data_IF_637596688638
#
_entry.id   IF_637596688638
#
_cell.length_a   1.000
_cell.length_b   1.000
_cell.length_c   1.000
_cell.angle_alpha   90.00
_cell.angle_beta   90.00
_cell.angle_gamma   90.00
#
_symmetry.space_group_name_H-M   'P 1'
#
loop_
_entity.id
_entity.type
_entity.pdbx_description
1 polymer ?
#
# COMPACT_ATOMS: atom_id res chain seq x y z
N UNK A 1 -14.55 48.39 -26.69
CA UNK A 1 -15.33 49.23 -25.46
C UNK A 1 -16.55 48.62 -25.07
N UNK A 2 -16.60 48.32 -23.59
CA UNK A 2 -16.39 48.76 -22.79
C UNK A 2 -15.93 47.85 -21.44
N UNK A 3 -15.29 47.60 -20.91
CA UNK A 3 -14.62 46.56 -19.91
C UNK A 3 -15.32 47.08 -18.00
N UNK A 4 -15.90 45.99 -18.00
CA UNK A 4 -16.48 46.70 -16.06
C UNK A 4 -15.66 46.14 -15.05
N UNK A 5 -14.67 46.39 -14.63
CA UNK A 5 -13.66 45.69 -13.32
C UNK A 5 -15.27 45.68 -12.28
N UNK A 6 -14.91 45.50 -11.43
CA UNK A 6 -15.71 45.50 -9.92
C UNK A 6 -14.75 44.90 -8.73
N UNK A 7 -14.28 45.74 -8.26
CA UNK A 7 -13.30 45.16 -7.15
C UNK A 7 -13.92 45.16 -5.76
N UNK A 8 -14.10 44.04 -4.98
CA UNK A 8 -14.29 44.43 -3.74
C UNK A 8 -13.17 44.58 -2.66
N UNK A 9 -13.14 45.85 -2.12
CA UNK A 9 -12.40 46.01 -0.89
C UNK A 9 -13.12 45.13 0.35
N UNK A 10 -12.20 44.89 1.09
CA UNK A 10 -12.97 43.95 2.58
C UNK A 10 -12.17 44.46 3.51
N UNK A 11 -12.93 45.75 4.12
CA UNK A 11 -11.98 46.47 5.63
C UNK A 11 -11.88 45.41 6.22
N UNK A 12 -10.58 45.73 6.98
CA UNK A 12 -10.24 45.48 8.34
C UNK A 12 -10.31 45.87 9.23
N UNK A 13 -10.95 45.73 10.45
CA UNK A 13 -11.08 46.47 11.66
C UNK A 13 -10.37 45.64 12.92
N UNK A 14 -9.99 46.23 14.09
CA UNK A 14 -8.60 46.21 14.79
C UNK A 14 -9.44 46.81 15.69
N UNK A 15 -10.27 46.76 16.97
CA UNK A 15 -10.26 47.23 18.31
C UNK A 15 -11.16 46.40 19.43
N UNK A 16 -10.83 46.09 20.56
CA UNK A 16 -9.48 46.73 21.47
C UNK A 16 -10.04 45.67 22.56
N UNK A 17 -9.19 46.11 23.62
CA UNK A 17 -8.97 45.52 25.01
C UNK A 17 -10.07 45.54 25.42
N UNK A 18 -9.93 44.28 26.74
CA UNK A 18 -10.79 44.46 28.09
C UNK A 18 -10.18 43.72 28.94
N UNK A 19 -10.33 44.17 30.33
CA UNK A 19 -9.78 44.16 31.60
C UNK A 19 -9.17 43.21 32.30
N UNK A 20 -8.56 42.82 33.17
CA UNK A 20 -8.46 41.67 33.97
C UNK A 20 -9.09 41.80 35.39
N UNK A 21 -9.89 40.82 35.95
CA UNK A 21 -10.66 40.79 37.08
C UNK A 21 -9.85 39.96 37.62
N UNK A 22 -10.38 39.91 39.05
CA UNK A 22 -9.27 39.47 40.37
C UNK A 22 -9.00 38.18 40.56
N UNK A 23 -7.73 37.42 41.23
CA UNK A 23 -7.48 36.55 41.92
C UNK A 23 -8.93 35.70 43.21
N UNK A 24 -9.19 34.53 43.01
CA UNK A 24 -10.18 34.01 44.25
C UNK A 24 -9.49 32.85 44.65
N UNK A 25 -8.82 32.72 45.51
CA UNK A 25 -8.21 31.61 46.35
C UNK A 25 -9.28 30.51 46.53
N UNK A 26 -8.79 29.31 46.70
CA UNK A 26 -9.25 28.07 46.93
C UNK A 26 -10.70 27.09 47.33
N UNK A 27 -10.47 25.77 47.06
CA UNK A 27 -10.83 25.11 47.70
C UNK A 27 -12.51 25.15 47.53
N UNK A 28 -13.13 24.36 46.80
CA UNK A 28 -13.78 23.27 47.26
C UNK A 28 -13.74 22.35 46.46
N UNK A 29 -13.38 20.87 46.97
CA UNK A 29 -13.07 19.61 46.13
C UNK A 29 -14.13 18.54 45.57
N UNK A 30 -14.24 18.91 44.64
CA UNK A 30 -15.58 17.92 43.81
C UNK A 30 -15.18 17.76 42.46
N UNK A 31 -14.23 17.03 42.14
CA UNK A 31 -13.62 16.91 40.59
C UNK A 31 -14.75 15.95 39.64
N UNK A 32 -15.45 16.76 38.90
CA UNK A 32 -16.47 16.39 37.80
C UNK A 32 -15.84 15.13 37.16
N UNK A 33 -14.20 15.00 36.93
CA UNK A 33 -14.16 13.32 36.43
C UNK A 33 -14.33 11.95 36.82
N UNK A 34 -14.65 12.34 37.76
CA UNK A 34 -15.17 10.51 38.26
C UNK A 34 -16.57 10.53 37.99
N UNK A 35 -17.51 11.38 37.77
CA UNK A 35 -18.88 10.96 37.09
C UNK A 35 -18.61 10.20 35.30
N UNK A 36 -17.99 10.97 34.58
CA UNK A 36 -17.85 10.51 33.47
C UNK A 36 -17.20 8.29 33.41
N UNK A 37 -16.09 8.58 34.52
CA UNK A 37 -15.30 7.63 34.51
C UNK A 37 -16.32 5.95 35.42
N UNK A 38 -17.49 6.54 36.31
CA UNK A 38 -17.92 5.89 36.72
C UNK A 38 -19.53 5.04 35.94
N UNK A 39 -19.48 6.14 34.53
CA UNK A 39 -20.86 5.58 33.84
C UNK A 39 -19.78 4.27 32.84
N UNK A 40 -19.06 4.53 32.69
CA UNK A 40 -17.80 3.70 31.69
C UNK A 40 -17.76 2.66 32.39
N UNK A 41 -17.53 2.47 33.60
CA UNK A 41 -17.03 1.00 34.60
C UNK A 41 -18.45 0.24 34.85
N UNK A 42 -19.39 0.73 34.83
CA UNK A 42 -20.40 0.21 34.96
C UNK A 42 -21.01 -0.71 34.00
N UNK A 43 -20.76 0.56 32.88
CA UNK A 43 -21.24 -0.16 31.25
C UNK A 43 -20.68 -1.88 30.72
N UNK A 44 -19.60 -1.44 31.68
CA UNK A 44 -18.07 -2.56 31.55
C UNK A 44 -18.79 -4.13 32.19
N UNK A 45 -19.72 -3.86 32.95
CA UNK A 45 -20.25 -5.10 33.96
C UNK A 45 -21.49 -5.59 33.44
N UNK A 46 -22.20 -5.15 32.44
CA UNK A 46 -23.07 -5.63 31.81
C UNK A 46 -23.04 -6.99 30.92
N UNK A 47 -23.95 -8.08 31.36
CA UNK A 47 -23.88 -9.12 30.52
C UNK A 47 -23.86 -8.35 28.79
N UNK A 48 -22.62 -9.27 28.64
CA UNK A 48 -23.24 -9.27 26.86
C UNK A 48 -24.02 -8.96 25.99
N UNK A 49 -24.73 -7.76 25.56
CA UNK A 49 -26.21 -6.91 24.80
C UNK A 49 -26.31 -8.53 23.86
N UNK A 50 -27.02 -9.50 24.56
CA UNK A 50 -27.35 -10.12 23.85
C UNK A 50 -28.97 -10.30 23.43
N UNK A 51 -29.67 -9.91 24.37
CA UNK A 51 -31.32 -9.41 24.66
C UNK A 51 -31.78 -7.97 25.26
N UNK A 52 -32.32 -7.39 24.66
CA UNK A 52 -33.23 -6.56 25.44
C UNK A 52 -34.04 -5.45 24.13
N UNK A 53 -34.39 -4.60 25.10
CA UNK A 53 -34.99 -3.50 24.62
C UNK A 53 -34.21 -2.34 24.57
N UNK A 54 -34.89 -1.38 23.18
CA UNK A 54 -33.42 -0.33 22.89
C UNK A 54 -34.28 0.44 22.35
N UNK A 55 -34.17 1.59 23.03
CA UNK A 55 -34.74 3.05 22.05
C UNK A 55 -34.02 4.08 22.00
N UNK A 56 -34.29 5.05 21.35
CA UNK A 56 -33.71 6.65 20.89
C UNK A 56 -34.18 7.48 22.34
N UNK A 57 -32.99 8.27 22.47
CA UNK A 57 -33.20 9.39 23.37
C UNK A 57 -34.40 10.03 23.59
N UNK A 58 -34.93 10.13 22.68
CA UNK A 58 -36.26 10.87 22.52
C UNK A 58 -37.42 9.85 22.72
N UNK A 59 -37.29 8.52 23.06
CA UNK A 59 -38.37 7.46 23.09
C UNK A 59 -39.38 7.27 22.01
N UNK A 60 -38.94 7.93 20.91
CA UNK A 60 -39.81 7.72 19.55
C UNK A 60 -39.49 6.29 19.24
N UNK A 61 -38.52 5.51 18.86
CA UNK A 61 -38.04 4.58 18.24
C UNK A 61 -37.82 3.57 19.22
N UNK A 62 -38.57 2.31 19.51
CA UNK A 62 -38.24 1.02 19.79
C UNK A 62 -38.01 -0.26 19.45
N UNK A 63 -37.33 -1.13 19.51
CA UNK A 63 -36.90 -2.43 19.39
C UNK A 63 -36.17 -3.33 19.85
N UNK A 64 -37.01 -4.74 20.39
CA UNK A 64 -36.44 -5.58 20.50
C UNK A 64 -35.30 -6.69 19.67
N UNK A 65 -33.71 -6.62 20.55
CA UNK A 65 -32.43 -7.54 19.52
C UNK A 65 -32.58 -8.55 20.66
N UNK A 66 -32.62 -9.79 19.78
CA UNK A 66 -32.08 -11.01 20.31
C UNK A 66 -31.11 -11.62 19.64
N UNK A 67 -30.04 -11.93 20.37
CA UNK A 67 -28.98 -12.28 19.44
C UNK A 67 -28.60 -13.70 20.84
N UNK A 68 -29.73 -14.10 21.62
CA UNK A 68 -29.30 -15.25 21.83
C UNK A 68 -29.52 -16.31 21.47
N UNK A 69 -30.09 -16.55 20.15
CA UNK A 69 -29.72 -17.80 19.32
C UNK A 69 -28.96 -17.91 18.53
N UNK A 70 -28.95 -18.73 17.29
CA UNK A 70 -27.68 -18.89 16.44
C UNK A 70 -28.17 -17.86 15.64
N UNK A 71 -29.58 -17.40 15.19
CA UNK A 71 -29.33 -15.97 14.54
C UNK A 71 -29.68 -14.47 15.18
N UNK A 72 -29.54 -13.75 14.95
CA UNK A 72 -29.81 -12.36 15.68
C UNK A 72 -31.33 -12.35 15.17
N UNK A 73 -32.07 -11.71 15.81
CA UNK A 73 -33.42 -11.10 15.57
C UNK A 73 -33.64 -10.18 15.65
N UNK A 74 -34.76 -9.10 15.52
CA UNK A 74 -35.13 -7.76 15.44
C UNK A 74 -36.83 -7.67 15.24
N UNK A 75 -37.37 -7.03 16.53
CA UNK A 75 -38.61 -6.82 16.27
C UNK A 75 -39.08 -5.73 16.76
N UNK A 76 -39.58 -4.30 15.67
CA UNK A 76 -39.27 -2.94 16.12
C UNK A 76 -41.08 -2.72 16.68
N UNK A 77 -40.85 -1.83 17.53
CA UNK A 77 -42.14 -1.09 18.26
C UNK A 77 -43.19 -1.05 17.18
N UNK A 78 -44.32 -1.89 18.10
CA UNK A 78 -45.41 -1.54 16.94
C UNK A 78 -45.60 -2.40 16.10
N UNK A 79 -44.48 -3.43 15.52
CA UNK A 79 -44.83 -4.31 14.24
C UNK A 79 -44.73 -5.48 14.73
N UNK A 80 -45.56 -6.39 14.02
CA UNK A 80 -45.61 -7.72 14.49
C UNK A 80 -44.32 -8.24 13.56
N UNK A 81 -43.56 -7.89 12.61
CA UNK A 81 -42.75 -8.39 11.90
C UNK A 81 -41.29 -8.98 13.51
N UNK A 82 -41.11 -9.89 12.75
CA UNK A 82 -39.53 -10.59 13.88
C UNK A 82 -38.60 -10.64 12.50
N UNK A 83 -37.73 -9.90 12.18
CA UNK A 83 -36.69 -10.03 11.18
C UNK A 83 -35.61 -10.96 11.64
N UNK A 84 -35.03 -11.82 11.04
CA UNK A 84 -33.91 -12.15 10.84
C UNK A 84 -32.83 -11.31 10.17
N UNK A 85 -31.80 -11.40 11.16
CA UNK A 85 -30.39 -10.19 10.44
C UNK A 85 -29.38 -11.21 10.55
N UNK A 86 -28.80 -10.52 9.15
CA UNK A 86 -27.38 -10.86 8.92
C UNK A 86 -26.76 -10.26 9.58
N UNK A 87 -25.57 -10.96 10.76
CA UNK A 87 -24.92 -9.79 11.04
C UNK A 87 -23.04 -10.10 9.85
N UNK A 88 -22.92 -8.44 9.95
CA UNK A 88 -21.14 -8.62 9.53
C UNK A 88 -20.25 -8.11 10.13
N UNK A 89 -19.04 -8.45 10.01
CA UNK A 89 -18.36 -7.98 10.93
C UNK A 89 -17.00 -6.48 10.28
N UNK A 90 -16.97 -5.77 10.94
CA UNK A 90 -16.52 -3.88 10.06
C UNK A 90 -15.22 -4.20 10.91
N UNK A 91 -14.11 -4.02 9.50
CA UNK A 91 -12.66 -4.01 10.21
C UNK A 91 -12.17 -2.90 9.52
N UNK A 92 -11.13 -2.04 11.17
CA UNK A 92 -10.06 -0.85 9.91
C UNK A 92 -8.70 -1.78 10.54
N UNK A 93 -8.30 -2.03 9.13
CA UNK A 93 -6.90 -2.92 8.58
C UNK A 93 -7.74 -4.60 9.69
N UNK A 94 -6.83 -5.05 10.46
CA UNK A 94 -6.82 -6.17 11.02
C UNK A 94 -7.62 -5.92 12.65
N UNK A 95 -7.77 -4.75 13.13
CA UNK A 95 -8.94 -4.70 14.08
C UNK A 95 -10.29 -5.06 13.33
N UNK A 96 -11.16 -5.39 14.24
CA UNK A 96 -12.52 -5.30 14.25
C UNK A 96 -12.98 -4.17 15.28
N UNK A 97 -14.05 -3.53 14.58
CA UNK A 97 -14.21 -2.16 14.94
C UNK A 97 -15.55 -2.13 15.40
N UNK A 98 -16.68 -2.83 14.38
CA UNK A 98 -17.73 -3.32 14.79
C UNK A 98 -18.33 -4.28 14.27
N UNK A 99 -19.66 -4.67 14.66
CA UNK A 99 -21.02 -5.51 13.97
C UNK A 99 -22.12 -4.74 13.31
N UNK A 100 -22.12 -4.96 11.96
CA UNK A 100 -23.75 -4.59 11.53
C UNK A 100 -24.47 -5.64 11.40
N UNK A 101 -25.60 -5.16 11.38
CA UNK A 101 -27.24 -6.48 11.28
C UNK A 101 -27.92 -5.45 10.20
N UNK A 102 -27.94 -6.35 9.37
CA UNK A 102 -28.80 -5.89 8.11
C UNK A 102 -30.21 -7.10 8.06
N UNK A 103 -31.18 -6.67 7.15
CA UNK A 103 -32.31 -7.16 7.09
C UNK A 103 -32.15 -8.16 6.11
N UNK A 104 -33.02 -9.45 6.09
CA UNK A 104 -33.06 -9.79 4.82
C UNK A 104 -33.43 -9.07 3.18
N UNK A 105 -34.03 -7.70 3.12
CA UNK A 105 -34.17 -7.32 2.03
C UNK A 105 -33.06 -6.55 2.03
N UNK A 106 -31.70 -6.65 3.23
CA UNK A 106 -30.33 -5.81 3.13
C UNK A 106 -30.27 -4.21 3.49
N UNK A 107 -31.49 -4.10 4.03
CA UNK A 107 -31.18 -2.77 4.73
C UNK A 107 -30.42 -2.81 6.08
N UNK A 108 -29.43 -2.15 5.75
CA UNK A 108 -28.62 -2.01 7.39
C UNK A 108 -29.35 -1.11 8.19
N UNK A 109 -29.81 -1.85 9.27
CA UNK A 109 -30.35 -1.53 10.38
C UNK A 109 -30.09 -0.93 11.84
N UNK A 110 -28.59 -2.15 12.34
CA UNK A 110 -28.06 -1.36 12.98
C UNK A 110 -26.50 -1.85 12.97
N UNK A 111 -25.90 -0.91 13.65
CA UNK A 111 -23.79 -0.85 14.04
C UNK A 111 -24.02 -1.37 15.64
N UNK A 112 -22.97 -2.23 15.78
CA UNK A 112 -22.78 -2.46 17.16
C UNK A 112 -21.09 -2.44 17.36
N UNK A 113 -20.85 -1.03 17.62
CA UNK A 113 -19.24 -1.35 17.71
C UNK A 113 -18.78 -1.90 18.55
N UNK A 114 -17.15 -2.13 18.85
CA UNK A 114 -16.53 -2.96 19.84
C UNK A 114 -16.53 -2.54 20.84
N UNK A 115 -17.03 -1.87 21.64
CA UNK A 115 -17.79 -1.11 23.09
C UNK A 115 -18.81 -1.39 23.34
N UNK A 116 -19.92 -2.00 22.40
CA UNK A 116 -21.18 -1.97 22.75
C UNK A 116 -22.01 -0.95 22.32
N UNK A 117 -21.72 0.11 22.02
CA UNK A 117 -22.73 0.91 21.30
C UNK A 117 -23.08 0.83 20.59
N UNK A 118 -24.67 1.21 20.27
CA UNK A 118 -25.56 0.78 18.93
C UNK A 118 -26.43 2.13 18.66
N UNK A 119 -25.95 1.71 17.07
CA UNK A 119 -26.81 3.05 16.09
C UNK A 119 -27.79 2.20 15.40
N UNK A 120 -28.83 2.79 15.48
CA UNK A 120 -30.15 2.77 15.36
C UNK A 120 -30.16 3.49 13.20
N UNK A 121 -30.04 2.85 12.23
CA UNK A 121 -30.13 3.34 10.82
C UNK A 121 -31.53 3.35 10.21
N UNK A 122 -31.40 5.05 9.62
CA UNK A 122 -32.53 5.07 9.31
C UNK A 122 -32.56 5.78 7.83
N UNK A 123 -34.05 5.95 7.31
CA UNK A 123 -33.56 6.94 5.60
C UNK A 123 -32.47 8.01 5.84
N UNK A 124 -32.98 8.96 6.89
CA UNK A 124 -32.00 10.86 7.27
C UNK A 124 -31.18 10.18 7.83
N UNK A 125 -30.38 9.09 8.60
CA UNK A 125 -28.96 9.14 9.10
C UNK A 125 -28.49 8.11 10.54
N UNK A 126 -27.91 8.18 11.26
CA UNK A 126 -27.48 7.35 12.32
C UNK A 126 -28.01 7.97 13.55
N UNK A 127 -28.95 7.06 14.46
CA UNK A 127 -29.36 7.33 15.81
C UNK A 127 -28.87 6.65 16.79
N UNK A 128 -28.26 6.97 17.37
CA UNK A 128 -27.39 6.19 18.88
C UNK A 128 -29.16 5.70 20.19
N UNK A 129 -28.99 4.50 19.98
CA UNK A 129 -30.21 3.94 21.20
C UNK A 129 -29.22 3.58 22.40
N UNK A 130 -29.77 3.49 23.31
CA UNK A 130 -29.30 3.13 24.46
C UNK A 130 -30.63 1.73 25.54
N UNK A 131 -30.03 0.82 25.76
CA UNK A 131 -30.94 -0.42 26.55
C UNK A 131 -32.11 0.38 27.48
N UNK A 132 -32.84 0.46 27.68
CA UNK A 132 -34.07 0.92 28.16
C UNK A 132 -34.86 -0.28 29.16
N UNK A 133 -35.41 -1.25 28.68
CA UNK A 133 -35.55 -1.96 29.44
C UNK A 133 -34.90 -3.42 29.01
N UNK A 134 -35.50 -4.85 30.39
CA UNK A 134 -35.18 -6.22 29.55
C UNK A 134 -36.73 -6.38 28.65
N UNK A 135 -36.13 -7.79 27.79
CA UNK A 135 -37.18 -7.72 26.81
C UNK A 135 -37.43 -9.92 26.48
N UNK A 136 -38.33 -10.05 26.53
CA UNK A 136 -38.42 -11.56 26.46
C UNK A 136 -37.76 -11.89 25.21
N UNK A 137 -37.19 -13.47 25.02
CA UNK A 137 -36.65 -14.00 23.40
C UNK A 137 -37.62 -13.58 22.25
N UNK A 138 -37.17 -13.34 21.36
CA UNK A 138 -38.26 -13.21 20.16
C UNK A 138 -38.09 -14.46 19.61
N UNK A 139 -39.51 -14.36 19.07
CA UNK A 139 -40.07 -16.24 18.33
C UNK A 139 -39.35 -16.57 17.45
N UNK A 140 -39.72 -17.52 16.73
CA UNK A 140 -39.46 -17.46 15.27
C UNK A 140 -39.67 -16.18 14.30
N UNK A 141 -38.34 -16.13 13.27
CA UNK A 141 -38.26 -14.66 12.75
C UNK A 141 -39.61 -15.41 11.81
N UNK A 142 -40.40 -14.63 11.69
CA UNK A 142 -41.82 -14.30 10.56
C UNK A 142 -40.90 -13.77 9.04
N UNK A 143 -40.36 -12.80 9.21
CA UNK A 143 -39.26 -12.61 7.49
C UNK A 143 -37.89 -13.19 8.13
N UNK A 144 -37.70 -13.98 7.04
CA UNK A 144 -36.54 -15.03 6.89
C UNK A 144 -35.45 -14.52 5.43
N UNK A 145 -34.29 -14.96 5.93
CA UNK A 145 -33.46 -14.88 5.04
C UNK A 145 -32.28 -14.34 5.09
N UNK A 146 -30.59 -14.70 4.15
CA UNK A 146 -29.91 -14.25 4.73
C UNK A 146 -29.71 -12.87 3.68
N UNK A 147 -29.16 -11.86 3.57
CA UNK A 147 -28.93 -10.79 3.27
C UNK A 147 -27.60 -11.74 2.34
N UNK A 148 -27.11 -11.44 1.16
CA UNK A 148 -26.06 -11.75 0.44
C UNK A 148 -25.75 -10.81 0.17
N UNK A 149 -25.01 -10.04 0.35
CA UNK A 149 -23.86 -8.87 0.18
C UNK A 149 -24.33 -8.72 -1.78
N UNK A 150 -24.78 -7.80 -2.90
CA UNK A 150 -24.49 -7.79 -4.05
C UNK A 150 -22.98 -7.84 -4.20
N UNK A 151 -22.70 -8.62 -4.82
CA UNK A 151 -21.02 -8.38 -5.28
C UNK A 151 -20.58 -7.35 -6.37
N UNK A 152 -19.90 -6.53 -5.41
CA UNK A 152 -19.34 -5.22 -6.50
C UNK A 152 -18.65 -5.52 -7.35
N UNK A 153 -18.72 -4.65 -8.17
CA UNK A 153 -17.99 -4.52 -9.53
C UNK A 153 -16.70 -5.24 -9.40
N UNK A 154 -15.99 -4.88 -7.97
CA UNK A 154 -14.96 -5.43 -7.77
C UNK A 154 -14.99 -6.54 -7.58
N UNK A 155 -15.80 -7.22 -6.74
CA UNK A 155 -15.73 -8.78 -6.63
C UNK A 155 -16.03 -9.30 -7.28
N UNK A 156 -16.92 -8.75 -8.76
CA UNK A 156 -17.07 -9.50 -10.39
C UNK A 156 -16.13 -9.82 -11.06
N UNK A 157 -14.99 -8.71 -11.33
CA UNK A 157 -13.78 -8.36 -11.92
C UNK A 157 -12.67 -9.42 -11.25
N UNK A 158 -12.60 -9.18 -9.50
CA UNK A 158 -11.46 -10.37 -8.79
C UNK A 158 -11.96 -11.98 -9.49
N UNK A 159 -13.35 -12.35 -9.20
CA UNK A 159 -13.93 -13.60 -9.37
C UNK A 159 -13.33 -13.83 -11.29
N UNK A 160 -13.54 -12.77 -11.71
CA UNK A 160 -12.81 -12.88 -13.63
C UNK A 160 -11.68 -13.36 -13.87
N UNK A 161 -10.86 -12.52 -12.98
CA UNK A 161 -9.46 -12.86 -13.15
C UNK A 161 -9.34 -14.23 -12.79
N UNK A 162 -9.61 -14.06 -11.25
CA UNK A 162 -9.09 -15.45 -10.67
C UNK A 162 -8.89 -16.84 -11.59
N UNK A 163 -10.60 -16.57 -12.16
CA UNK A 163 -10.83 -17.85 -12.78
C UNK A 163 -9.79 -18.25 -14.29
N UNK A 164 -9.08 -17.08 -14.39
CA UNK A 164 -8.49 -17.49 -15.45
C UNK A 164 -7.02 -17.37 -15.36
N UNK A 165 -6.85 -17.10 -13.79
CA UNK A 165 -5.22 -16.83 -13.06
C UNK A 165 -4.62 -18.47 -13.19
N UNK A 166 -3.26 -17.91 -13.45
CA UNK A 166 -2.20 -18.75 -13.72
C UNK A 166 -2.30 -20.13 -12.30
N UNK A 167 -2.38 -19.33 -11.38
CA UNK A 167 -2.31 -20.28 -9.79
C UNK A 167 -3.47 -21.02 -9.86
N UNK A 168 -4.96 -20.46 -10.84
CA UNK A 168 -6.03 -21.48 -10.69
C UNK A 168 -5.87 -22.92 -11.78
N UNK A 169 -5.39 -21.90 -12.99
CA UNK A 169 -6.06 -23.30 -14.25
C UNK A 169 -4.66 -23.80 -14.01
N UNK A 170 -3.82 -23.61 -13.54
CA UNK A 170 -2.16 -24.70 -13.48
C UNK A 170 -1.60 -24.59 -12.66
N UNK A 171 -1.94 -26.16 -12.16
CA UNK A 171 -1.39 -26.26 -10.73
C UNK A 171 -0.28 -26.68 -10.92
N UNK A 172 0.72 -25.98 -9.59
CA UNK A 172 1.92 -26.37 -8.83
C UNK A 172 2.88 -25.23 -9.28
N UNK A 173 2.10 -24.16 -9.66
CA UNK A 173 3.04 -22.53 -9.73
C UNK A 173 2.33 -21.76 -8.46
N UNK A 174 3.76 -21.47 -7.97
CA UNK A 174 3.90 -20.91 -6.88
C UNK A 174 3.47 -18.70 -7.19
N UNK A 175 3.61 -18.59 -6.15
CA UNK A 175 3.52 -17.14 -6.05
C UNK A 175 4.62 -16.50 -6.84
N UNK A 176 5.76 -16.86 -6.28
CA UNK A 176 7.13 -16.57 -6.49
C UNK A 176 7.43 -16.80 -7.84
N UNK A 177 7.03 -17.98 -8.56
CA UNK A 177 7.45 -18.56 -9.38
C UNK A 177 6.95 -17.20 -10.78
N UNK A 178 5.81 -16.06 -10.84
CA UNK A 178 5.78 -15.04 -11.44
C UNK A 178 7.61 -14.35 -11.82
N UNK A 179 8.10 -14.24 -10.90
CA UNK A 179 9.35 -13.49 -10.52
C UNK A 179 10.60 -14.78 -11.90
N UNK A 180 10.15 -15.72 -11.87
CA UNK A 180 11.11 -16.51 -12.55
C UNK A 180 10.88 -16.94 -14.05
N UNK A 181 11.78 -16.32 -14.53
CA UNK A 181 11.81 -16.55 -16.02
C UNK A 181 11.35 -18.34 -16.80
N UNK A 182 12.05 -18.85 -16.40
CA UNK A 182 11.65 -20.57 -16.50
C UNK A 182 10.51 -20.31 -16.41
N UNK A 183 9.78 -20.52 -15.23
CA UNK A 183 8.61 -20.81 -14.68
C UNK A 183 7.48 -19.81 -15.32
N UNK A 184 7.47 -18.82 -16.01
CA UNK A 184 6.60 -17.44 -16.70
C UNK A 184 6.78 -18.21 -18.57
N UNK A 185 7.75 -18.80 -18.46
CA UNK A 185 7.97 -19.51 -20.15
C UNK A 185 7.05 -21.03 -20.07
N UNK A 186 6.92 -21.43 -18.90
CA UNK A 186 6.51 -22.74 -18.64
C UNK A 186 4.72 -22.78 -18.56
N UNK A 187 4.59 -21.41 -18.09
CA UNK A 187 3.16 -21.37 -17.58
C UNK A 187 2.36 -20.55 -19.41
N UNK A 188 3.29 -19.87 -19.70
CA UNK A 188 3.12 -19.41 -21.39
C UNK A 188 2.79 -20.50 -22.06
N UNK A 189 3.52 -21.75 -22.09
CA UNK A 189 3.36 -22.85 -23.04
C UNK A 189 2.24 -23.28 -22.48
N UNK A 190 2.07 -24.01 -21.28
CA UNK A 190 0.60 -24.62 -21.01
C UNK A 190 -0.57 -23.68 -21.03
N UNK A 191 -0.54 -22.78 -20.93
CA UNK A 191 -1.90 -21.71 -20.74
C UNK A 191 -2.82 -22.04 -21.87
N UNK A 192 -3.93 -22.13 -21.95
CA UNK A 192 -4.81 -21.84 -23.08
C UNK A 192 -5.09 -20.66 -23.52
N UNK A 193 -5.91 -20.50 -24.71
CA UNK A 193 -6.09 -19.08 -25.11
C UNK A 193 -7.32 -18.41 -24.81
N UNK A 194 -8.33 -19.07 -23.56
CA UNK A 194 -8.63 -18.11 -22.28
C UNK A 194 -7.74 -17.75 -21.19
N UNK A 195 -6.98 -18.04 -20.98
CA UNK A 195 -5.61 -17.76 -19.99
C UNK A 195 -5.31 -16.11 -20.31
N UNK A 196 -4.97 -15.57 -21.28
CA UNK A 196 -4.36 -14.82 -22.28
C UNK A 196 -5.26 -13.39 -21.93
N UNK A 197 -4.54 -12.51 -21.29
CA UNK A 197 -5.12 -11.01 -21.66
C UNK A 197 -4.55 -9.74 -22.43
N UNK A 198 -4.85 -8.95 -22.15
CA UNK A 198 -4.37 -7.63 -22.71
C UNK A 198 -4.26 -6.38 -21.48
N UNK A 199 -3.76 -5.56 -21.91
CA UNK A 199 -3.80 -4.73 -20.65
C UNK A 199 -4.41 -3.15 -21.78
N UNK A 200 -5.22 -2.75 -21.58
CA UNK A 200 -6.50 -1.99 -22.14
C UNK A 200 -6.25 -0.31 -21.81
N UNK A 201 -5.32 0.11 -20.93
CA UNK A 201 -5.11 1.67 -20.86
C UNK A 201 -6.65 2.53 -20.63
N UNK A 202 -7.29 2.34 -19.79
CA UNK A 202 -8.13 2.76 -19.39
C UNK A 202 -7.85 4.20 -19.23
N UNK A 203 -8.74 5.29 -20.29
CA UNK A 203 -8.67 6.88 -20.11
C UNK A 203 -8.73 7.56 -18.44
N UNK A 204 -7.58 8.17 -18.14
CA UNK A 204 -7.99 8.75 -16.86
C UNK A 204 -7.39 8.34 -15.74
N UNK A 205 -7.11 6.94 -15.98
CA UNK A 205 -6.16 6.48 -15.27
C UNK A 205 -5.17 6.86 -14.72
N UNK A 206 -4.62 7.90 -13.25
CA UNK A 206 -3.39 8.89 -12.89
C UNK A 206 -2.63 7.74 -12.62
N UNK A 207 -2.74 6.39 -12.29
CA UNK A 207 -1.53 5.81 -12.04
C UNK A 207 -2.90 4.21 -12.22
N UNK A 208 -2.23 3.02 -12.18
CA UNK A 208 -1.88 2.09 -11.10
C UNK A 208 -1.62 0.67 -11.68
N UNK A 209 -0.98 0.57 -12.83
CA UNK A 209 0.35 -0.58 -13.30
C UNK A 209 1.51 -0.14 -12.03
N UNK A 210 1.88 -0.58 -11.58
CA UNK A 210 3.24 -1.01 -10.71
C UNK A 210 4.27 -2.19 -11.51
N UNK A 211 5.10 -1.52 -11.96
CA UNK A 211 6.26 -2.59 -11.63
C UNK A 211 6.71 -3.21 -10.42
N UNK A 212 6.19 -4.70 -9.99
CA UNK A 212 6.64 -5.32 -9.22
C UNK A 212 7.93 -5.66 -8.40
N UNK A 213 8.36 -4.45 -8.41
CA UNK A 213 9.99 -4.61 -7.82
C UNK A 213 10.41 -5.27 -6.57
N UNK A 214 9.51 -4.92 -5.30
CA UNK A 214 10.00 -5.87 -4.25
C UNK A 214 9.67 -7.57 -3.89
N UNK A 215 8.15 -7.13 -4.31
CA UNK A 215 7.08 -8.28 -3.29
C UNK A 215 7.54 -9.47 -4.71
N UNK A 216 8.13 -10.78 -4.56
CA UNK A 216 7.96 -11.83 -5.25
C UNK A 216 7.30 -12.90 -4.31
N UNK A 217 5.90 -12.74 -3.94
CA UNK A 217 4.97 -13.45 -3.42
C UNK A 217 4.59 -12.85 -2.05
N UNK A 218 4.43 -13.84 -1.01
CA UNK A 218 3.56 -13.56 0.39
C UNK A 218 4.52 -12.31 1.69
N UNK A 219 5.68 -12.36 0.59
CA UNK A 219 7.18 -11.71 1.50
C UNK A 219 7.01 -9.95 1.51
N UNK A 220 5.89 -9.85 2.58
CA UNK A 220 6.19 -7.92 3.27
C UNK A 220 7.52 -7.80 3.64
N UNK A 221 8.10 -7.00 3.16
CA UNK A 221 8.24 -5.65 3.94
C UNK A 221 8.80 -4.35 3.16
N UNK A 222 8.16 -3.09 4.06
CA UNK A 222 8.97 -1.81 4.08
C UNK A 222 10.14 -1.59 4.40
N UNK A 223 11.23 -2.04 3.21
CA UNK A 223 12.22 -0.77 3.42
C UNK A 223 12.36 -0.47 1.88
N UNK A 224 12.42 0.93 1.65
CA UNK A 224 12.03 1.21 0.40
C UNK A 224 13.54 1.15 -0.55
N UNK A 225 12.63 0.50 -2.07
CA UNK A 225 13.26 1.59 -3.21
C UNK A 225 12.57 3.01 -2.22
N UNK A 226 12.90 3.50 -1.47
CA UNK A 226 13.23 5.25 -1.26
C UNK A 226 13.42 5.52 -2.85
N UNK A 227 12.41 6.21 -3.25
CA UNK A 227 12.31 7.00 -4.49
C UNK A 227 13.38 7.79 -3.99
N UNK A 228 14.27 7.60 -3.20
CA UNK A 228 15.45 8.97 -2.84
C UNK A 228 15.44 9.25 -4.92
N UNK A 229 15.25 10.65 -4.96
CA UNK A 229 15.33 11.49 -5.88
C UNK A 229 17.05 11.29 -5.86
N UNK A 230 17.34 10.86 -7.00
CA UNK A 230 18.43 11.45 -7.37
C UNK A 230 18.73 12.81 -7.62
N UNK A 231 19.95 14.09 -7.73
CA UNK A 231 19.82 15.16 -8.41
C UNK A 231 20.24 15.13 -9.62
N UNK A 232 21.21 13.73 -9.56
CA UNK A 232 21.41 13.95 -10.93
C UNK A 232 20.25 13.37 -12.13
N UNK A 233 20.20 14.16 -13.35
CA UNK A 233 19.12 14.45 -14.76
C UNK A 233 19.52 12.79 -15.12
N UNK A 234 18.42 12.32 -15.36
CA UNK A 234 18.41 11.57 -16.05
C UNK A 234 18.75 11.36 -17.22
N UNK A 235 19.41 10.79 -18.51
CA UNK A 235 19.93 10.56 -20.09
C UNK A 235 19.77 9.49 -20.25
N UNK A 236 18.83 9.30 -21.40
CA UNK A 236 18.58 8.12 -21.86
C UNK A 236 19.46 7.67 -23.03
N UNK A 237 20.60 8.72 -23.16
CA UNK A 237 21.96 7.83 -24.04
C UNK A 237 22.90 7.47 -23.29
N UNK A 238 23.20 7.95 -21.67
CA UNK A 238 24.08 7.72 -20.88
C UNK A 238 24.61 5.83 -20.94
N UNK A 239 25.37 5.54 -20.88
CA UNK A 239 25.70 4.34 -20.26
C UNK A 239 25.45 3.80 -19.26
N UNK A 240 25.60 2.59 -18.42
CA UNK A 240 25.16 1.57 -17.58
C UNK A 240 24.27 1.80 -17.09
N UNK A 241 23.81 1.95 -15.54
CA UNK A 241 22.18 1.80 -14.92
C UNK A 241 21.62 3.24 -15.57
N UNK A 242 22.08 4.29 -15.84
CA UNK A 242 21.52 5.26 -16.02
C UNK A 242 20.09 5.10 -17.72
N UNK A 243 20.74 3.98 -18.44
CA UNK A 243 19.91 3.77 -19.47
C UNK A 243 18.72 3.15 -19.23
N UNK A 244 18.44 2.27 -17.99
CA UNK A 244 17.42 2.18 -17.04
C UNK A 244 16.55 2.29 -16.19
N UNK A 245 17.06 4.04 -15.75
CA UNK A 245 16.56 4.96 -14.82
C UNK A 245 16.85 4.44 -13.41
N UNK A 246 18.45 4.19 -13.48
CA UNK A 246 18.71 4.33 -12.27
C UNK A 246 20.03 5.17 -12.27
N UNK A 247 20.74 5.83 -11.21
CA UNK A 247 22.08 5.84 -10.57
C UNK A 247 22.42 4.79 -9.76
N UNK A 248 23.87 4.75 -9.27
CA UNK A 248 24.18 4.06 -8.42
C UNK A 248 24.84 5.42 -7.49
N UNK A 249 24.19 5.53 -5.84
CA UNK A 249 25.09 6.32 -5.36
C UNK A 249 25.70 5.98 -3.68
N UNK A 250 26.61 6.02 -3.82
CA UNK A 250 27.81 6.44 -2.55
C UNK A 250 26.67 7.41 -1.18
N UNK A 251 26.33 6.37 -0.23
CA UNK A 251 25.79 7.23 0.89
C UNK A 251 27.19 7.05 1.82
N UNK A 252 27.73 8.61 1.73
CA UNK A 252 28.76 8.99 3.11
C UNK A 252 28.94 10.16 4.01
N UNK A 253 27.64 10.02 3.83
CA UNK A 253 26.91 11.14 5.14
C UNK A 253 27.70 10.75 6.45
N UNK A 254 27.89 11.55 7.32
CA UNK A 254 28.72 11.09 8.53
C UNK A 254 28.06 9.71 9.51
N UNK A 255 26.95 10.25 9.21
CA UNK A 255 26.14 8.82 9.92
C UNK A 255 25.57 7.57 9.43
N UNK A 256 26.16 7.73 7.90
CA UNK A 256 25.22 6.82 7.14
C UNK A 256 26.95 5.82 6.06
N UNK A 257 28.44 6.59 6.80
CA UNK A 257 29.08 5.78 5.97
C UNK A 257 29.33 4.25 5.32
N UNK A 258 29.70 4.30 4.10
CA UNK A 258 29.95 3.40 3.55
C UNK A 258 28.21 2.34 2.96
N UNK A 259 26.72 3.09 2.92
CA UNK A 259 25.84 2.53 1.69
C UNK A 259 26.30 2.94 0.35
N UNK A 260 25.58 1.85 -0.33
CA UNK A 260 25.22 2.02 -1.73
C UNK A 260 23.89 2.21 -1.55
N UNK A 261 23.53 3.43 -2.55
CA UNK A 261 22.38 3.19 -2.84
C UNK A 261 21.93 3.00 -4.22
N UNK A 262 20.90 2.84 -4.98
CA UNK A 262 20.27 2.84 -6.18
C UNK A 262 19.21 3.52 -6.04
N UNK A 263 19.51 4.81 -6.93
CA UNK A 263 18.65 6.02 -7.19
C UNK A 263 17.91 6.44 -8.08
N UNK A 264 16.54 7.00 -8.15
CA UNK A 264 15.74 6.93 -9.31
C UNK A 264 16.51 8.48 -9.76
N UNK A 265 17.20 8.69 -11.19
CA UNK A 265 17.87 10.19 -11.56
C UNK A 265 16.48 10.76 -11.80
N UNK A 266 16.88 12.25 -11.48
CA UNK A 266 15.47 13.48 -11.51
C UNK A 266 14.93 13.51 -13.50
N UNK A 267 13.97 12.94 -13.19
CA UNK A 267 13.29 13.24 -14.56
C UNK A 267 13.12 12.01 -15.21
N UNK A 268 13.28 11.25 -14.34
CA UNK A 268 13.09 9.78 -14.80
C UNK A 268 11.49 9.47 -14.79
N UNK A 269 11.13 9.04 -15.27
CA UNK A 269 9.49 8.55 -15.36
C UNK A 269 9.13 6.94 -16.25
N UNK A 270 9.15 5.92 -14.97
CA UNK A 270 9.25 4.88 -15.83
C UNK A 270 8.36 4.84 -16.97
N UNK A 271 8.31 3.75 -18.12
CA UNK A 271 7.66 3.56 -18.99
C UNK A 271 6.40 3.09 -18.72
N UNK A 272 5.00 3.65 -18.85
CA UNK A 272 4.17 3.00 -18.96
C UNK A 272 3.56 1.77 -19.46
N UNK A 273 3.17 0.37 -18.85
CA UNK A 273 2.64 -0.50 -18.93
C UNK A 273 1.76 -0.09 -20.63
N UNK A 274 2.43 -0.16 -21.68
CA UNK A 274 1.90 0.37 -23.16
C UNK A 274 0.07 -0.48 -23.34
N UNK A 275 -0.41 0.05 -23.79
CA UNK A 275 -1.97 -0.60 -23.96
C UNK A 275 -1.55 -1.70 -25.48
N UNK A 276 -2.32 -2.29 -25.12
CA UNK A 276 -2.13 -3.62 -26.02
C UNK A 276 -1.02 -4.88 -24.99
N UNK A 277 -0.33 -4.79 -24.26
CA UNK A 277 0.59 -5.68 -23.66
C UNK A 277 -0.16 -6.44 -23.24
N UNK A 278 0.65 -7.90 -24.27
CA UNK A 278 -0.22 -8.87 -23.68
C UNK A 278 0.43 -9.83 -22.61
N UNK A 279 -0.05 -10.73 -21.86
CA UNK A 279 0.19 -11.70 -20.51
C UNK A 279 -0.79 -12.17 -20.12
N UNK A 280 -0.85 -12.98 -19.04
CA UNK A 280 -1.10 -13.72 -17.96
C UNK A 280 -1.37 -13.32 -16.53
N UNK A 281 -2.92 -13.51 -16.09
CA UNK A 281 -3.08 -12.78 -14.87
C UNK A 281 -2.30 -13.99 -14.23
N UNK A 282 -1.45 -13.99 -12.83
CA UNK A 282 -0.78 -14.52 -12.21
C UNK A 282 -1.82 -15.18 -11.09
N UNK A 283 -1.87 -14.22 -10.52
CA UNK A 283 -3.29 -14.69 -9.16
C UNK A 283 -3.86 -12.95 -8.97
N UNK A 284 -4.88 -12.94 -8.28
CA UNK A 284 -5.49 -12.11 -7.76
C UNK A 284 -5.23 -11.71 -6.01
N UNK A 285 -4.67 -10.49 -5.83
CA UNK A 285 -4.24 -10.54 -4.69
C UNK A 285 -5.23 -8.83 -4.00
N UNK A 286 -6.64 -9.16 -3.45
CA UNK A 286 -7.54 -8.09 -2.61
C UNK A 286 -7.58 -7.65 -4.13
N UNK A 287 -7.35 -5.99 -4.05
CA UNK A 287 -7.95 -4.94 -5.45
C UNK A 287 -6.95 -5.04 -6.69
N UNK A 288 -6.20 -6.11 -6.18
CA UNK A 288 -4.76 -5.80 -7.16
C UNK A 288 -4.60 -7.17 -8.22
N UNK A 289 -3.97 -7.27 -9.14
CA UNK A 289 -3.91 -8.48 -10.21
C UNK A 289 -2.51 -8.33 -10.28
N UNK A 290 -1.52 -9.26 -10.24
CA UNK A 290 -0.07 -9.70 -10.37
C UNK A 290 -0.38 -10.31 -11.69
N UNK A 291 -0.40 -8.70 -12.82
CA UNK A 291 -0.37 -9.30 -14.46
C UNK A 291 1.23 -9.52 -15.12
N UNK A 292 1.67 -10.54 -15.76
CA UNK A 292 3.14 -11.50 -16.08
C UNK A 292 2.76 -11.13 -17.68
N UNK A 293 3.45 -10.08 -18.25
CA UNK A 293 3.75 -9.88 -19.72
C UNK A 293 4.35 -10.76 -20.19
N UNK A 294 4.18 -11.39 -21.86
CA UNK A 294 4.52 -12.25 -22.59
C UNK A 294 6.01 -12.49 -22.88
N UNK A 295 6.84 -10.96 -22.29
CA UNK A 295 7.93 -10.87 -22.07
C UNK A 295 8.82 -11.22 -20.43
N UNK A 296 7.55 -11.89 -19.58
CA UNK A 296 8.40 -11.85 -18.29
C UNK A 296 8.13 -10.71 -17.31
N UNK A 297 7.87 -9.69 -17.89
CA UNK A 297 7.70 -8.58 -17.02
C UNK A 297 6.75 -8.69 -15.64
N UNK A 298 6.95 -8.12 -14.67
CA UNK A 298 5.81 -8.43 -13.88
C UNK A 298 5.01 -7.23 -13.04
N UNK A 299 3.87 -6.75 -13.12
CA UNK A 299 3.17 -5.69 -12.93
C UNK A 299 1.88 -6.18 -11.94
N UNK A 300 1.72 -4.90 -10.89
CA UNK A 300 0.19 -5.11 -9.87
C UNK A 300 -1.00 -4.54 -10.99
N UNK A 301 -1.75 -4.68 -11.23
CA UNK A 301 -2.74 -3.93 -11.86
C UNK A 301 -4.04 -4.05 -11.18
N UNK A 302 -4.33 -2.37 -10.55
CA UNK A 302 -5.51 -2.27 -9.90
C UNK A 302 -6.26 -2.29 -10.18
N UNK A 303 -7.45 -3.28 -9.58
CA UNK A 303 -9.01 -3.98 -10.20
C UNK A 303 -9.84 -2.95 -9.17
N UNK A 304 -9.40 -2.34 -8.21
CA UNK A 304 -10.46 -1.28 -7.19
C UNK A 304 -11.83 -0.79 -7.68
N UNK A 305 -13.02 -0.66 -7.23
CA UNK A 305 -14.38 -0.42 -8.26
C UNK A 305 -13.72 1.17 -8.62
N UNK A 306 -13.42 2.16 -7.51
CA UNK A 306 -12.87 3.45 -8.37
C UNK A 306 -12.53 3.52 -9.45
N UNK A 307 -11.54 2.56 -10.43
CA UNK A 307 -10.63 2.22 -11.29
C UNK A 307 -11.64 1.53 -12.64
N UNK A 308 -12.31 0.48 -11.62
CA UNK A 308 -13.71 -0.10 -12.98
C UNK A 308 -14.50 0.80 -13.19
N UNK A 309 -14.99 1.59 -12.58
CA UNK A 309 -15.79 2.87 -13.03
C UNK A 309 -15.30 3.57 -14.03
N UNK A 310 -14.34 3.14 -14.84
CA UNK A 310 -12.96 4.15 -15.91
C UNK A 310 -13.14 3.23 -17.16
N UNK A 311 -13.57 2.10 -16.84
CA UNK A 311 -13.66 0.52 -17.71
C UNK A 311 -12.32 -0.31 -17.21
N UNK A 312 -11.88 -1.83 -17.63
CA UNK A 312 -11.51 -2.75 -16.71
C UNK A 312 -10.03 -2.81 -17.39
N UNK A 313 -9.16 -2.98 -16.87
CA UNK A 313 -7.72 -2.43 -17.05
C UNK A 313 -7.00 -3.59 -17.71
N UNK A 314 -7.66 -4.91 -17.69
CA UNK A 314 -6.96 -5.99 -18.44
C UNK A 314 -8.17 -7.00 -19.88
N UNK A 315 -7.93 -7.35 -20.56
CA UNK A 315 -9.29 -7.13 -21.58
C UNK A 315 -8.51 -9.02 -21.63
N UNK A 316 -10.17 -9.66 -21.88
CA UNK A 316 -9.22 -11.30 -22.07
C UNK A 316 -9.48 -11.33 -23.48
N UNK A 317 -8.38 -12.59 -23.73
CA UNK A 317 -7.68 -12.54 -25.04
C UNK A 317 -6.74 -11.59 -25.04
N UNK A 318 -5.56 -12.33 -26.45
CA UNK A 318 -4.50 -11.82 -26.90
C UNK A 318 -5.13 -10.91 -27.92
N UNK A 319 -4.59 -9.17 -27.97
CA UNK A 319 -4.79 -9.03 -29.43
C UNK A 319 -4.24 -9.19 -30.55
N UNK A 320 -4.23 -8.78 -31.74
CA UNK A 320 -3.67 -8.89 -32.89
C UNK A 320 -2.21 -8.59 -32.34
N UNK A 321 -1.30 -9.77 -33.27
CA UNK A 321 0.17 -9.66 -32.90
C UNK A 321 0.95 -8.45 -33.58
N UNK A 322 0.21 -7.45 -34.73
CA UNK A 322 0.68 -6.52 -34.78
C UNK A 322 0.77 -5.01 -34.18
N UNK A 323 -0.62 -5.38 -33.17
CA UNK A 323 -0.84 -4.17 -31.81
C UNK A 323 0.09 -4.38 -30.67
N UNK A 324 1.30 -5.71 -30.38
CA UNK A 324 1.94 -5.80 -29.47
C UNK A 324 3.08 -4.66 -29.39
N UNK A 325 2.99 -3.93 -28.06
CA UNK A 325 4.13 -3.21 -28.30
C UNK A 325 5.41 -3.82 -28.06
N UNK A 326 6.63 -3.37 -28.30
CA UNK A 326 7.86 -3.87 -27.74
C UNK A 326 8.20 -4.39 -26.68
N UNK A 327 9.17 -5.35 -26.49
CA UNK A 327 9.36 -6.21 -24.71
C UNK A 327 10.33 -4.92 -24.19
N UNK A 328 10.61 -5.34 -22.82
CA UNK A 328 10.99 -4.89 -22.20
C UNK A 328 10.83 -3.44 -21.29
N UNK A 329 9.00 -3.22 -21.19
CA UNK A 329 8.51 -2.28 -20.56
C UNK A 329 8.85 -2.46 -18.39
N UNK A 330 9.64 -3.34 -18.03
CA UNK A 330 10.10 -3.40 -16.69
C UNK A 330 10.68 -2.46 -15.90
N UNK A 331 10.57 -2.28 -14.65
CA UNK A 331 11.47 -1.47 -13.97
C UNK A 331 13.07 -2.05 -13.52
N UNK A 332 13.82 -1.62 -13.17
CA UNK A 332 15.29 -1.59 -12.78
C UNK A 332 15.34 -2.78 -11.62
N UNK A 333 15.91 -3.94 -12.17
CA UNK A 333 16.27 -4.21 -10.72
C UNK A 333 17.65 -4.29 -9.69
N UNK A 334 17.14 -3.85 -8.71
CA UNK A 334 18.24 -3.89 -7.45
C UNK A 334 19.00 -4.71 -6.57
N UNK A 335 20.05 -4.08 -5.91
CA UNK A 335 20.30 -5.50 -5.20
C UNK A 335 18.88 -6.34 -4.16
N UNK A 336 18.56 -5.41 -4.08
CA UNK A 336 16.94 -6.91 -3.30
C UNK A 336 16.42 -7.13 -3.80
N UNK A 337 16.37 -6.41 -5.30
CA UNK A 337 15.20 -7.42 -6.26
C UNK A 337 16.63 -8.62 -6.92
N UNK A 338 17.32 -8.33 -7.00
CA UNK A 338 18.15 -9.63 -7.47
C UNK A 338 18.42 -10.74 -6.21
N UNK A 339 17.99 -10.35 -4.82
CA UNK A 339 17.99 -10.71 -3.34
C UNK A 339 17.07 -11.88 -3.71
N UNK A 340 15.30 -11.44 -4.19
CA UNK A 340 14.23 -11.97 -3.81
C UNK A 340 13.96 -12.83 -4.97
N UNK A 341 14.70 -12.29 -6.43
CA UNK A 341 14.85 -13.39 -7.58
C UNK A 341 15.93 -14.51 -7.15
N UNK A 342 16.86 -14.77 -6.35
CA UNK A 342 17.13 -15.74 -5.97
C UNK A 342 16.75 -16.68 -5.16
N UNK A 343 16.09 -15.58 -4.36
CA UNK A 343 15.27 -16.84 -3.29
C UNK A 343 14.24 -17.27 -4.28
N UNK A 344 13.85 -17.02 -5.30
CA UNK A 344 12.91 -17.46 -6.26
C UNK A 344 13.12 -18.29 -7.16
N UNK A 345 14.61 -18.77 -7.25
CA UNK A 345 15.27 -19.62 -8.34
C UNK A 345 15.43 -18.85 -9.45
N UNK A 346 15.21 -17.23 -9.49
CA UNK A 346 14.94 -16.83 -11.06
C UNK A 346 16.36 -15.99 -11.21
N UNK A 347 17.72 -16.14 -10.26
CA UNK A 347 18.81 -16.01 -10.12
C UNK A 347 19.87 -16.58 -10.09
N UNK A 348 21.04 -16.64 -9.89
CA UNK A 348 21.76 -18.01 -9.02
C UNK A 348 21.92 -17.09 -7.84
N UNK A 349 22.03 -17.71 -6.40
CA UNK A 349 22.58 -17.26 -5.29
C UNK A 349 23.85 -16.79 -5.78
N UNK A 350 25.20 -17.21 -6.80
CA UNK A 350 26.37 -16.65 -6.65
C UNK A 350 25.63 -14.91 -7.06
N UNK A 351 24.93 -14.26 -7.72
CA UNK A 351 24.67 -13.26 -8.34
C UNK A 351 24.71 -12.24 -6.62
N UNK A 352 23.42 -12.65 -6.02
CA UNK A 352 23.29 -11.80 -4.42
C UNK A 352 24.98 -12.19 -3.97
N UNK A 353 25.57 -13.08 -4.06
CA UNK A 353 26.60 -13.19 -3.17
C UNK A 353 27.83 -11.96 -3.86
N UNK A 354 27.79 -12.13 -5.07
CA UNK A 354 28.89 -11.39 -5.98
C UNK A 354 28.26 -9.86 -5.36
N UNK A 355 27.10 -9.29 -5.25
CA UNK A 355 26.27 -8.12 -5.10
C UNK A 355 27.04 -7.36 -3.54
N UNK A 356 26.82 -8.38 -2.67
CA UNK A 356 26.87 -8.31 -1.00
C UNK A 356 28.37 -7.95 -1.32
N UNK A 357 29.20 -8.93 -1.54
CA UNK A 357 31.03 -9.23 -1.29
C UNK A 357 30.99 -7.24 -1.92
N UNK A 358 30.63 -6.70 -2.98
CA UNK A 358 30.55 -5.58 -3.46
C UNK A 358 30.30 -4.60 -2.18
N UNK A 359 29.36 -4.69 -2.23
CA UNK A 359 28.65 -3.58 -0.90
C UNK A 359 29.93 -3.65 0.14
N UNK A 360 30.10 -4.77 0.82
CA UNK A 360 31.10 -5.17 2.18
C UNK A 360 32.42 -4.66 1.45
N UNK A 361 32.78 -4.66 0.77
CA UNK A 361 34.25 -4.56 0.25
C UNK A 361 34.13 -2.89 0.37
N UNK A 362 32.93 -1.81 -0.37
CA UNK A 362 32.75 -0.32 -0.54
C UNK A 362 32.66 0.21 1.13
N UNK A 363 31.95 -0.95 2.05
CA UNK A 363 31.74 -0.23 3.38
C UNK A 363 32.83 -0.25 4.03
N UNK A 364 33.85 -1.23 3.95
CA UNK A 364 35.27 -1.64 4.60
C UNK A 364 36.36 -0.32 3.92
N UNK A 365 36.21 -0.23 2.79
CA UNK A 365 36.82 1.09 2.14
C UNK A 365 36.58 2.01 2.97
N UNK A 366 35.14 2.58 2.68
CA UNK A 366 34.84 3.42 3.38
C UNK A 366 35.03 4.24 4.90
N UNK A 367 34.83 3.23 5.84
CA UNK A 367 35.13 3.02 7.38
C UNK A 367 36.99 3.25 7.29
N UNK A 368 37.39 2.79 6.27
CA UNK A 368 39.10 2.66 6.52
C UNK A 368 39.77 4.33 6.28
N UNK A 369 38.69 4.87 5.02
CA UNK A 369 38.70 6.46 5.02
C UNK A 369 38.33 7.34 6.45
N UNK A 370 37.07 6.77 6.87
CA UNK A 370 36.66 7.73 7.87
C UNK A 370 37.20 7.56 8.82
N UNK A 371 37.93 6.48 9.21
CA UNK A 371 38.74 6.78 10.97
C UNK A 371 39.97 7.27 11.03
N UNK A 372 40.27 8.09 9.87
CA UNK A 372 41.04 9.55 9.99
C UNK A 372 40.23 10.64 10.27
N UNK A 373 39.12 10.53 9.80
CA UNK A 373 38.13 11.72 9.85
C UNK A 373 37.78 11.68 11.33
N UNK A 374 37.49 10.55 11.91
CA UNK A 374 37.31 10.12 12.98
C UNK A 374 38.52 11.01 14.16
N UNK A 375 39.39 10.89 13.86
CA UNK A 375 40.46 11.50 15.12
C UNK A 375 41.04 12.63 14.63
N UNK A 376 40.52 13.43 13.55
CA UNK A 376 40.15 14.81 13.49
C UNK A 376 38.84 15.38 13.93
N UNK A 377 37.87 14.55 14.03
CA UNK A 377 36.67 14.92 14.78
C UNK A 377 36.86 15.08 16.41
N UNK A 378 37.61 14.12 16.99
CA UNK A 378 37.90 13.93 18.15
C UNK A 378 38.58 15.19 18.72
N UNK A 379 39.90 15.57 17.61
CA UNK A 379 40.93 16.33 17.92
C UNK A 379 39.99 18.18 17.83
N UNK A 380 38.84 18.25 17.51
CA UNK A 380 37.90 19.32 17.06
C UNK A 380 37.11 19.59 18.25
N UNK A 381 36.49 18.66 18.77
CA UNK A 381 35.82 18.77 20.24
C UNK A 381 36.35 18.68 21.33
N UNK A 382 37.67 18.36 21.25
CA UNK A 382 38.87 18.93 22.84
C UNK A 382 39.17 20.26 22.20
N UNK A 383 39.22 20.83 21.06
CA UNK A 383 39.79 22.42 20.63
C UNK A 383 39.44 23.34 21.11
N UNK A 384 39.73 24.45 21.83
CA UNK A 384 39.04 25.75 22.59
C UNK A 384 38.29 26.37 21.62
N UNK A 385 37.61 26.11 20.63
CA UNK A 385 36.88 26.85 19.95
C UNK A 385 35.76 27.10 19.63
N UNK A 386 35.01 28.37 19.42
CA UNK A 386 34.21 28.65 19.35
C UNK A 386 33.34 27.89 18.65
N UNK A 387 31.71 27.51 19.19
CA UNK A 387 31.10 26.40 18.78
C UNK A 387 30.33 26.55 17.26
N UNK A 388 30.06 28.02 16.78
CA UNK A 388 29.90 28.46 15.36
C UNK A 388 31.55 27.73 14.49
N UNK A 389 32.52 28.29 14.80
CA UNK A 389 34.11 27.70 14.04
C UNK A 389 33.92 26.02 14.40
N UNK A 390 33.30 25.96 15.38
CA UNK A 390 33.58 24.02 15.70
C UNK A 390 32.73 23.42 14.52
N UNK A 391 31.30 24.07 14.47
CA UNK A 391 30.25 23.85 13.26
C UNK A 391 30.81 23.60 11.65
N UNK A 392 31.33 24.80 11.80
CA UNK A 392 32.09 25.09 10.14
C UNK A 392 33.11 24.29 9.70
N UNK A 393 34.06 23.72 10.83
CA UNK A 393 34.90 22.75 10.53
C UNK A 393 34.75 21.07 10.33
N UNK A 394 33.55 21.37 11.09
CA UNK A 394 32.53 19.93 10.95
C UNK A 394 32.19 19.80 9.79
N UNK A 395 31.40 20.52 9.00
CA UNK A 395 31.30 20.46 7.67
C UNK A 395 32.23 20.54 6.87
N UNK A 396 33.41 21.52 6.88
CA UNK A 396 34.73 21.25 6.55
C UNK A 396 35.33 20.00 6.25
N UNK A 397 35.40 18.91 7.30
CA UNK A 397 35.91 17.98 7.06
C UNK A 397 34.50 16.77 7.24
N UNK A 398 33.70 16.82 7.09
CA UNK A 398 32.33 15.56 6.28
C UNK A 398 33.09 15.97 4.51
N UNK A 399 32.53 17.36 4.44
CA UNK A 399 32.96 17.16 2.63
C UNK A 399 33.97 16.63 2.32
N UNK A 400 35.33 17.19 3.05
CA UNK A 400 36.86 16.58 2.87
C UNK A 400 36.60 15.46 2.66
N UNK A 401 36.12 14.40 3.80
CA UNK A 401 36.04 12.96 3.58
C UNK A 401 34.90 12.26 3.10
N UNK A 402 34.30 12.83 2.41
CA UNK A 402 33.16 12.35 1.84
C UNK A 402 33.57 12.60 0.23
N UNK A 403 34.53 13.25 -0.08
CA UNK A 403 35.17 13.47 -1.25
C UNK A 403 36.28 12.13 -1.59
N UNK A 404 37.07 12.42 -0.65
CA UNK A 404 38.21 11.29 0.02
C UNK A 404 37.61 9.77 -0.40
N UNK A 405 36.21 10.00 0.39
CA UNK A 405 36.09 8.54 0.07
C UNK A 405 35.05 7.95 -1.13
N UNK A 406 34.85 8.90 -1.90
CA UNK A 406 33.85 8.83 -3.49
C UNK A 406 34.94 8.55 -3.99
N UNK A 407 36.48 9.02 -4.16
CA UNK A 407 37.50 8.64 -4.89
C UNK A 407 38.23 7.63 -4.54
N UNK A 408 38.86 7.11 -3.05
CA UNK A 408 39.71 5.96 -2.77
C UNK A 408 38.40 4.92 -3.16
N UNK A 409 37.16 4.89 -2.85
CA UNK A 409 36.07 3.65 -3.15
C UNK A 409 35.59 3.73 -4.45
N UNK A 410 35.95 4.20 -5.11
CA UNK A 410 35.16 4.06 -6.73
C UNK A 410 35.44 3.32 -7.04
N UNK A 411 36.29 2.78 -7.28
CA UNK A 411 36.42 1.28 -7.91
C UNK A 411 35.53 0.11 -6.67
N UNK A 412 34.85 0.43 -5.71
CA UNK A 412 33.86 -0.59 -5.45
C UNK A 412 32.68 -0.29 -5.82
N UNK A 413 32.49 1.02 -6.24
CA UNK A 413 31.20 1.63 -6.58
C UNK A 413 30.88 1.12 -8.10
N UNK A 414 31.78 1.03 -8.64
CA UNK A 414 32.07 0.86 -10.35
C UNK A 414 31.74 -1.05 -10.43
N UNK A 415 32.35 -1.59 -9.81
CA UNK A 415 32.51 -3.37 -9.32
C UNK A 415 30.52 -3.54 -8.85
N UNK A 416 29.81 -2.83 -7.89
CA UNK A 416 28.56 -3.02 -7.47
C UNK A 416 28.20 -2.63 -8.92
N UNK A 417 27.87 -1.57 -9.25
CA UNK A 417 27.02 -0.91 -10.52
C UNK A 417 27.29 -1.89 -12.10
N UNK A 418 28.14 -3.11 -11.97
CA UNK A 418 28.70 -3.57 -13.13
C UNK A 418 27.98 -4.83 -12.56
N UNK A 419 28.40 -5.53 -11.46
CA UNK A 419 27.02 -6.42 -11.33
C UNK A 419 25.82 -6.48 -11.07
N UNK A 420 25.24 -5.06 -10.94
CA UNK A 420 24.15 -5.08 -10.89
C UNK A 420 23.53 -4.74 -12.60
N UNK A 421 24.23 -4.15 -13.56
CA UNK A 421 24.07 -4.03 -14.69
C UNK A 421 24.00 -5.60 -15.53
N UNK A 422 25.14 -6.18 -14.77
CA UNK A 422 24.90 -7.79 -15.86
C UNK A 422 23.85 -8.58 -15.64
N UNK A 423 23.24 -8.60 -13.82
CA UNK A 423 22.26 -9.02 -13.91
C UNK A 423 20.60 -8.66 -15.17
N UNK A 424 20.42 -7.34 -15.03
CA UNK A 424 19.57 -6.55 -15.88
C UNK A 424 20.28 -6.80 -17.41
N UNK A 425 20.95 -7.38 -17.39
CA UNK A 425 21.37 -7.32 -19.11
C UNK A 425 21.18 -8.96 -19.49
N UNK A 426 21.80 -9.49 -18.67
CA UNK A 426 21.00 -11.08 -18.70
C UNK A 426 19.42 -11.48 -18.28
N UNK A 427 18.89 -10.76 -17.62
CA UNK A 427 17.52 -10.81 -17.44
C UNK A 427 16.41 -10.61 -19.02
N UNK A 428 17.52 -9.40 -19.51
CA UNK A 428 16.62 -8.55 -20.27
C UNK A 428 16.72 -9.70 -21.93
N UNK A 429 17.94 -10.27 -22.30
CA UNK A 429 18.35 -11.19 -23.03
C UNK A 429 17.25 -12.36 -22.84
N UNK A 430 17.16 -12.94 -21.86
CA UNK A 430 15.89 -14.67 -21.46
C UNK A 430 14.60 -13.44 -21.77
N UNK A 431 13.83 -12.81 -20.95
CA UNK A 431 12.61 -12.06 -21.76
C UNK A 431 12.79 -11.49 -22.91
N UNK A 432 13.94 -11.29 -23.94
CA UNK A 432 13.22 -11.14 -24.89
C UNK A 432 13.69 -12.83 -25.60
N UNK A 433 14.16 -13.41 -25.35
CA UNK A 433 13.91 -15.17 -25.69
C UNK A 433 12.29 -15.20 -25.74
N UNK A 434 11.93 -14.83 -24.47
CA UNK A 434 10.30 -15.96 -24.26
C UNK A 434 9.14 -14.89 -24.94
N UNK A 435 9.91 -13.37 -25.33
CA UNK A 435 9.18 -12.75 -25.98
C UNK A 435 8.93 -13.44 -27.69
N UNK A 436 9.84 -13.74 -28.35
CA UNK A 436 10.67 -14.25 -29.38
C UNK A 436 9.17 -15.75 -29.19
N UNK A 437 9.41 -16.54 -28.32
CA UNK A 437 8.94 -17.65 -28.24
C UNK A 437 7.61 -17.44 -28.53
N UNK A 438 6.74 -16.67 -27.44
CA UNK A 438 5.72 -16.33 -26.98
C UNK A 438 4.78 -15.78 -28.38
N UNK A 439 5.82 -14.83 -29.17
CA UNK A 439 4.86 -14.67 -30.66
C UNK A 439 4.78 -15.76 -31.95
N UNK A 440 5.93 -16.88 -31.87
CA UNK A 440 5.45 -17.60 -32.58
C UNK A 440 4.09 -18.84 -32.36
N UNK A 441 3.43 -18.65 -30.79
CA UNK A 441 2.19 -19.21 -30.43
C UNK A 441 1.08 -18.33 -31.09
#
# INVERSE_FOLDING_TARGET
MIKTHTTFALALTLVACTPAAPARDANDGSDPSHAEASVLDAARKQPRLRLGHYATADGMQGFVLDRTGSVAKLKRDGEEAILELTAEEEFRGPTKVATTFRSPDGDLLLRIDRYGSIDLYQTVGTVPVARDADADPLGAPTVKGQWIAPKTPYDLAAAKYQAIAVRTRLKGFAPEDSGNLTKVAEAIEKADGSMFVHYTAPPGATARWRPVSPRIGDTEYSVGIGYYPSDTAFDPKAGGLQKYGAVVEPDLQFQRRGKILVATPKGYEPKNLAKGTPGLVWEVDGAEVVFVTLDGGRYHVNISGLELAKGEPLAVGLPAKTAWPAPLQHALVDAEGVTYLAKAGALPESAVTTIERHREAFAACAAAVWKEADREVESLKTSDLHWSTRAGRLEQLEKKYETKAQDTCRSHVAAFTQSLLDQIETRNQRRLAIWEKAKQR
#
